data_IF_510600843161
#
_entry.id   IF_510600843161
#
_cell.length_a   1.000
_cell.length_b   1.000
_cell.length_c   1.000
_cell.angle_alpha   90.00
_cell.angle_beta   90.00
_cell.angle_gamma   90.00
#
_symmetry.space_group_name_H-M   'P 1'
#
loop_
_entity.id
_entity.type
_entity.pdbx_description
1 polymer ?
#
# COMPACT_ATOMS: atom_id res chain seq x y z
N UNK A 1 4.20 11.74 -9.32
CA UNK A 1 4.13 11.55 -7.70
C UNK A 1 2.82 12.97 -6.97
N UNK A 2 2.41 13.74 -7.40
CA UNK A 2 2.04 14.98 -6.79
C UNK A 2 0.63 14.90 -7.38
N UNK A 3 0.34 14.36 -8.52
CA UNK A 3 -0.83 13.74 -9.30
C UNK A 3 -1.82 13.13 -8.45
N UNK A 4 -0.88 11.53 -7.94
CA UNK A 4 -1.28 10.60 -7.16
C UNK A 4 -1.72 11.13 -5.88
N UNK A 5 -0.85 11.66 -4.91
CA UNK A 5 -0.88 12.49 -3.57
C UNK A 5 -2.31 13.05 -3.66
N UNK A 6 -2.75 14.16 -4.80
CA UNK A 6 -3.77 14.83 -4.50
C UNK A 6 -5.05 13.83 -4.75
N UNK A 7 -4.98 13.03 -5.71
CA UNK A 7 -6.11 11.87 -5.60
C UNK A 7 -6.36 11.69 -4.44
N UNK A 8 -5.59 10.84 -3.67
CA UNK A 8 -5.72 10.47 -2.54
C UNK A 8 -6.14 11.55 -1.69
N UNK A 9 -5.53 12.51 -1.27
CA UNK A 9 -6.04 13.37 -0.15
C UNK A 9 -7.55 13.65 -0.61
N UNK A 10 -8.20 14.26 -1.72
CA UNK A 10 -9.48 14.03 -2.12
C UNK A 10 -10.27 12.96 -1.49
N UNK A 11 -9.47 11.77 -1.68
CA UNK A 11 -10.49 10.46 -1.26
C UNK A 11 -10.40 10.31 0.07
N UNK A 12 -9.56 10.89 0.59
CA UNK A 12 -9.58 10.65 2.26
C UNK A 12 -10.22 11.66 3.04
N UNK A 13 -10.60 12.90 1.95
CA UNK A 13 -10.75 14.41 2.46
C UNK A 13 -12.50 14.02 3.86
N UNK A 14 -13.54 13.25 2.58
CA UNK A 14 -14.65 13.47 3.35
C UNK A 14 -14.58 12.63 5.14
N UNK A 15 -13.85 11.51 5.06
CA UNK A 15 -13.55 10.66 6.31
C UNK A 15 -12.75 11.57 7.13
N UNK A 16 -11.85 12.31 6.69
CA UNK A 16 -11.27 13.72 7.32
C UNK A 16 -12.32 14.29 8.66
N UNK A 17 -13.46 14.54 7.86
CA UNK A 17 -14.42 15.28 8.40
C UNK A 17 -15.38 14.58 9.30
N UNK A 18 -15.50 13.00 9.58
CA UNK A 18 -16.09 12.54 10.19
C UNK A 18 -15.22 11.86 11.18
N UNK A 19 -14.24 11.84 11.66
CA UNK A 19 -13.64 11.41 12.55
C UNK A 19 -12.74 12.43 12.89
N UNK A 20 -12.72 11.86 14.45
CA UNK A 20 -11.38 12.92 15.13
C UNK A 20 -10.49 13.13 15.12
N UNK A 21 -9.27 13.59 14.58
CA UNK A 21 -7.58 12.98 14.84
C UNK A 21 -7.16 12.79 15.53
N UNK A 22 -7.95 13.48 16.80
CA UNK A 22 -7.23 12.60 17.90
C UNK A 22 -7.48 11.60 18.34
N UNK A 23 -8.21 10.59 17.73
CA UNK A 23 -8.69 9.31 18.15
C UNK A 23 -8.52 8.31 17.50
N UNK A 24 -8.06 8.62 16.00
CA UNK A 24 -7.77 7.42 14.84
C UNK A 24 -6.79 8.18 13.96
N UNK A 25 -5.66 6.86 14.10
CA UNK A 25 -4.35 6.85 13.17
C UNK A 25 -4.71 7.22 12.18
N UNK A 26 -5.69 6.87 11.68
CA UNK A 26 -5.59 7.56 10.16
C UNK A 26 -7.60 7.15 9.64
N UNK A 27 -7.54 7.88 8.62
CA UNK A 27 -8.97 8.36 8.64
C UNK A 27 -9.63 7.49 7.53
N UNK A 28 -8.75 6.72 7.01
CA UNK A 28 -9.06 6.06 5.65
C UNK A 28 -7.96 5.25 5.49
N UNK A 29 -8.38 4.53 4.10
CA UNK A 29 -7.12 3.56 3.64
C UNK A 29 -6.21 4.22 2.76
N UNK A 30 -6.79 5.33 2.09
CA UNK A 30 -5.98 6.32 1.86
C UNK A 30 -5.30 6.82 2.08
N UNK A 31 -5.75 7.56 3.66
CA UNK A 31 -5.35 7.75 4.84
C UNK A 31 -3.91 7.34 4.93
N UNK A 32 -4.21 6.29 5.19
CA UNK A 32 -2.42 4.90 6.02
C UNK A 32 -1.95 4.86 5.15
N UNK A 33 -2.29 5.23 3.56
CA UNK A 33 -1.01 4.94 2.36
C UNK A 33 -0.27 6.30 2.57
N UNK A 34 -0.71 7.61 2.25
CA UNK A 34 -0.48 8.50 2.65
C UNK A 34 0.77 8.92 3.84
N UNK A 35 0.11 8.07 4.90
CA UNK A 35 1.06 8.40 6.10
C UNK A 35 2.11 7.14 6.26
N UNK A 36 1.67 6.35 5.61
CA UNK A 36 3.19 5.51 6.42
C UNK A 36 3.74 4.68 4.63
N UNK A 37 3.27 5.01 4.03
CA UNK A 37 3.71 3.98 2.34
C UNK A 37 4.62 5.09 2.30
N UNK A 38 5.36 4.29 1.31
CA UNK A 38 6.63 4.66 0.67
C UNK A 38 5.99 4.66 -1.02
N UNK A 39 7.23 5.81 -1.85
CA UNK A 39 7.46 5.79 -3.42
C UNK A 39 8.02 5.04 -4.08
N UNK A 40 7.78 3.75 -5.07
CA UNK A 40 8.29 3.07 -5.49
C UNK A 40 8.56 3.35 -6.79
N UNK A 41 9.82 2.69 -7.90
CA UNK A 41 9.57 2.91 -9.21
C UNK A 41 10.14 1.87 -9.77
N UNK A 42 9.48 1.64 -10.98
CA UNK A 42 9.64 0.43 -11.85
C UNK A 42 10.96 1.06 -12.96
N UNK A 43 12.02 0.13 -13.45
CA UNK A 43 12.77 0.46 -14.44
C UNK A 43 12.89 -0.71 -15.74
N UNK A 44 13.96 -0.86 -16.14
CA UNK A 44 14.24 -1.89 -17.12
C UNK A 44 14.12 -3.20 -17.02
N UNK A 45 14.51 -3.69 -15.35
CA UNK A 45 14.90 -4.93 -15.25
C UNK A 45 13.17 -5.27 -14.28
N UNK A 46 12.51 -4.49 -14.11
CA UNK A 46 11.18 -4.68 -13.57
C UNK A 46 10.31 -5.62 -14.59
N UNK A 47 9.72 -6.46 -13.90
CA UNK A 47 9.01 -8.03 -14.59
C UNK A 47 7.44 -6.90 -14.66
N UNK A 48 7.20 -5.88 -15.68
CA UNK A 48 5.95 -5.73 -16.23
C UNK A 48 4.59 -6.55 -16.61
N UNK A 49 3.30 -6.61 -15.79
CA UNK A 49 2.61 -7.43 -16.26
C UNK A 49 1.56 -6.65 -16.58
N UNK A 50 0.47 -7.00 -17.65
CA UNK A 50 -0.86 -6.12 -18.12
C UNK A 50 -1.82 -6.45 -16.60
N UNK A 51 -1.65 -7.65 -15.75
CA UNK A 51 -2.93 -7.56 -14.95
C UNK A 51 -1.96 -8.42 -13.63
N UNK A 52 -1.93 -7.53 -12.79
CA UNK A 52 -1.26 -8.57 -11.39
C UNK A 52 -2.00 -8.60 -9.89
N UNK A 53 -2.77 -9.80 -9.83
CA UNK A 53 -3.82 -9.91 -8.41
C UNK A 53 -2.66 -9.58 -7.14
N UNK A 54 -3.86 -9.61 -6.26
CA UNK A 54 -3.09 -9.51 -4.97
C UNK A 54 -2.32 -10.94 -4.77
N UNK A 55 -3.13 -12.33 -5.23
CA UNK A 55 -2.11 -13.18 -4.66
C UNK A 55 -0.83 -13.54 -6.07
N UNK A 56 -0.85 -12.88 -6.75
CA UNK A 56 0.39 -13.03 -7.40
C UNK A 56 1.65 -12.48 -6.89
N UNK A 57 1.25 -10.81 -6.84
CA UNK A 57 1.85 -10.33 -6.03
C UNK A 57 2.75 -10.68 -4.86
N UNK A 58 2.05 -11.20 -3.87
CA UNK A 58 2.01 -11.59 -2.96
C UNK A 58 3.10 -13.57 -2.91
N UNK A 59 2.61 -14.00 -3.88
CA UNK A 59 3.46 -15.25 -4.17
C UNK A 59 4.91 -14.64 -4.78
N UNK A 60 5.22 -13.93 -5.88
CA UNK A 60 6.15 -13.27 -6.35
C UNK A 60 7.24 -12.25 -5.12
N UNK A 61 6.58 -12.08 -3.75
CA UNK A 61 7.39 -11.86 -3.08
C UNK A 61 8.13 -13.06 -2.09
N UNK A 62 7.07 -13.86 -2.18
CA UNK A 62 8.35 -15.35 -1.29
C UNK A 62 9.14 -16.11 -2.39
N UNK A 63 9.18 -15.69 -3.50
CA UNK A 63 10.14 -16.09 -4.13
C UNK A 63 11.45 -15.28 -4.60
N UNK A 64 11.40 -13.94 -3.84
CA UNK A 64 12.29 -13.32 -4.35
C UNK A 64 12.91 -12.84 -2.96
N UNK A 65 13.90 -13.30 -3.23
CA UNK A 65 15.36 -12.99 -1.89
C UNK A 65 15.25 -11.10 -1.26
N UNK A 66 14.85 -11.29 -0.17
CA UNK A 66 14.59 -9.86 0.14
C UNK A 66 13.59 -9.14 -0.46
N UNK A 67 12.05 -10.01 -1.46
CA UNK A 67 11.29 -9.08 -1.63
C UNK A 67 10.48 -9.11 -1.26
N UNK A 68 9.57 -7.82 -0.92
CA UNK A 68 8.63 -7.82 0.10
C UNK A 68 7.05 -7.65 -0.86
N UNK A 69 6.48 -7.86 -0.48
CA UNK A 69 5.40 -7.46 -0.50
C UNK A 69 4.23 -6.18 -0.45
N UNK A 70 3.44 -5.74 -1.22
CA UNK A 70 3.39 -4.16 -1.54
C UNK A 70 1.73 -3.76 -1.53
N UNK A 71 0.98 -3.21 -0.75
CA UNK A 71 -0.28 -2.44 -1.38
C UNK A 71 -0.18 -1.39 -1.14
N UNK A 72 -1.17 -0.82 -1.75
CA UNK A 72 -1.14 0.62 -2.20
C UNK A 72 -1.79 1.44 -3.51
N UNK A 73 -1.26 2.10 -3.80
CA UNK A 73 -2.18 3.01 -5.39
C UNK A 73 -1.34 3.01 -6.12
N UNK A 74 -1.81 2.81 -7.56
CA UNK A 74 -0.81 3.01 -8.73
C UNK A 74 -1.37 5.09 -9.16
N UNK A 75 -0.89 5.51 -10.13
CA UNK A 75 -1.28 6.91 -11.02
C UNK A 75 -1.28 5.95 -12.04
N UNK A 76 -2.53 5.41 -13.33
CA UNK A 76 -2.92 5.13 -14.39
C UNK A 76 -3.52 5.85 -14.94
N UNK A 77 -3.65 6.33 -16.21
CA UNK A 77 -4.70 7.09 -16.76
C UNK A 77 -5.39 8.18 -16.07
N UNK A 78 -4.88 9.24 -15.12
CA UNK A 78 -5.16 10.07 -14.65
C UNK A 78 -5.93 9.55 -13.22
N UNK A 79 -5.95 8.21 -12.98
CA UNK A 79 -6.69 7.65 -11.76
C UNK A 79 -5.75 6.98 -10.90
N UNK A 80 -6.36 7.05 -9.56
CA UNK A 80 -5.38 5.99 -8.52
C UNK A 80 -6.16 4.64 -8.47
N UNK A 81 -5.30 3.91 -8.64
CA UNK A 81 -6.04 2.59 -8.71
C UNK A 81 -5.58 1.47 -7.72
N UNK A 82 -6.57 1.10 -6.89
CA UNK A 82 -5.48 0.28 -5.79
C UNK A 82 -4.92 -1.18 -6.49
N UNK A 83 -3.72 -1.12 -5.99
CA UNK A 83 -3.24 -2.67 -6.80
C UNK A 83 -2.21 -3.70 -5.36
N UNK A 84 -1.55 -3.96 -5.62
CA UNK A 84 0.09 -4.73 -5.20
C UNK A 84 0.75 -5.11 -5.89
N UNK A 85 2.07 -4.90 -5.40
CA UNK A 85 3.47 -5.81 -6.20
C UNK A 85 4.41 -5.88 -5.55
N UNK A 86 5.56 -6.44 -6.18
CA UNK A 86 6.79 -6.94 -5.33
C UNK A 86 7.49 -5.97 -5.23
N UNK A 87 8.03 -5.41 -4.27
CA UNK A 87 9.13 -4.44 -4.33
C UNK A 87 10.80 -5.24 -3.96
N UNK A 88 11.35 -4.40 -4.28
CA UNK A 88 13.24 -4.75 -3.46
C UNK A 88 13.75 -3.37 -3.40
N UNK A 89 13.85 -2.75 -1.98
CA UNK A 89 14.59 -1.32 -1.62
C UNK A 89 13.98 -0.55 -1.73
N UNK A 90 14.04 0.60 -3.28
CA UNK A 90 13.15 0.91 -3.64
C UNK A 90 12.48 0.78 -5.01
N UNK A 91 12.38 -0.22 -5.67
CA UNK A 91 12.35 -0.35 -6.94
C UNK A 91 10.99 -1.89 -7.00
N UNK A 92 10.59 -1.47 -7.61
CA UNK A 92 9.24 -2.64 -8.16
C UNK A 92 9.87 -3.79 -9.21
N UNK A 93 9.52 -4.72 -8.53
CA UNK A 93 10.49 -5.99 -9.20
C UNK A 93 9.60 -6.53 -9.94
N UNK A 94 8.24 -6.71 -9.84
CA UNK A 94 7.16 -7.29 -10.38
C UNK A 94 5.68 -6.70 -9.90
N UNK A 95 5.42 -6.29 -11.20
CA UNK A 95 3.87 -5.83 -11.09
C UNK A 95 3.32 -5.03 -11.81
N UNK A 96 1.97 -4.44 -12.04
CA UNK A 96 1.62 -3.64 -13.00
C UNK A 96 2.33 -1.95 -13.70
N UNK A 97 2.17 -2.15 -15.01
CA UNK A 97 2.80 -0.78 -15.41
C UNK A 97 1.64 0.04 -15.08
N UNK A 98 2.20 1.23 -14.46
CA UNK A 98 1.76 2.05 -13.88
C UNK A 98 3.17 3.77 -14.04
N UNK A 99 2.29 5.17 -13.94
CA UNK A 99 3.65 6.13 -13.87
C UNK A 99 3.51 7.01 -12.39
N UNK A 100 3.49 5.70 -11.48
CA UNK A 100 3.53 6.19 -9.69
C UNK A 100 3.10 4.88 -9.30
N UNK A 101 3.81 4.54 -8.25
CA UNK A 101 3.34 3.66 -7.19
C UNK A 101 3.73 3.84 -5.55
N UNK A 102 2.86 4.52 -4.95
CA UNK A 102 2.36 4.11 -3.74
C UNK A 102 1.68 3.70 -2.98
N UNK A 103 2.75 2.75 -2.11
CA UNK A 103 2.21 1.44 -1.31
C UNK A 103 3.27 1.53 0.08
N UNK A 104 2.66 0.40 1.08
CA UNK A 104 3.07 -0.02 2.35
C UNK A 104 3.72 -1.20 1.60
N UNK A 105 4.77 -1.56 2.43
CA UNK A 105 5.45 -2.61 2.15
C UNK A 105 4.87 -3.81 3.75
N UNK A 106 4.25 -4.94 3.40
CA UNK A 106 3.78 -5.71 4.78
C UNK A 106 4.03 -7.03 5.10
N UNK A 107 4.82 -7.40 6.23
CA UNK A 107 5.22 -8.42 6.33
C UNK A 107 4.54 -9.55 6.11
N UNK A 108 4.95 -10.62 5.39
CA UNK A 108 3.76 -11.91 5.55
C UNK A 108 3.22 -12.48 6.44
N UNK A 109 3.71 -12.54 8.02
CA UNK A 109 2.72 -12.92 9.02
C UNK A 109 1.92 -12.16 9.16
N UNK A 110 1.86 -10.65 9.27
CA UNK A 110 0.70 -10.00 9.43
C UNK A 110 0.01 -9.83 8.21
N UNK A 111 0.05 -10.31 6.74
CA UNK A 111 -0.33 -10.17 5.69
C UNK A 111 -1.90 -11.96 5.90
N UNK A 112 -0.95 -12.92 6.38
CA UNK A 112 -1.50 -13.72 6.34
C UNK A 112 -2.39 -13.97 7.69
N UNK A 113 -1.78 -13.38 8.42
CA UNK A 113 -3.22 -13.33 9.35
C UNK A 113 -4.48 -12.47 9.30
N UNK A 114 -4.11 -11.67 8.41
CA UNK A 114 -5.27 -10.79 8.08
C UNK A 114 -6.24 -10.84 7.24
N UNK A 115 -5.73 -12.13 5.98
CA UNK A 115 -6.10 -12.92 4.51
C UNK A 115 -6.65 -14.23 5.51
N UNK A 116 -6.39 -14.47 6.49
CA UNK A 116 -7.19 -15.87 6.71
C UNK A 116 -7.99 -15.11 7.95
N UNK A 117 -8.14 -14.42 8.72
CA UNK A 117 -9.56 -13.85 9.18
C UNK A 117 -10.28 -13.28 8.21
N UNK A 118 -10.25 -12.42 7.05
CA UNK A 118 -10.92 -11.71 6.07
C UNK A 118 -11.47 -12.42 5.08
N UNK A 119 -10.96 -13.68 4.44
CA UNK A 119 -11.22 -14.44 3.28
C UNK A 119 -10.41 -13.77 1.87
N UNK A 120 -9.79 -12.97 2.09
CA UNK A 120 -9.23 -12.17 0.92
C UNK A 120 -7.44 -12.35 0.60
N UNK A 121 -7.46 -11.94 -0.62
CA UNK A 121 -5.95 -11.78 -0.68
C UNK A 121 -5.55 -10.81 0.04
N UNK A 122 -6.18 -9.49 -0.93
CA UNK A 122 -5.57 -8.55 -0.25
C UNK A 122 -6.18 -8.32 1.23
N UNK A 123 -4.69 -7.25 1.61
CA UNK A 123 -4.87 -6.77 3.04
C UNK A 123 -5.57 -5.45 3.21
N UNK A 124 -4.94 -4.34 2.78
CA UNK A 124 -5.19 -3.13 3.25
C UNK A 124 -6.07 -2.89 2.11
N UNK A 125 -6.01 -3.22 1.12
CA UNK A 125 -6.37 -2.56 -0.23
C UNK A 125 -8.06 -3.68 -0.43
N UNK A 126 -8.11 -4.24 0.26
CA UNK A 126 -9.60 -4.93 0.22
C UNK A 126 -10.97 -4.20 0.93
N UNK A 127 -10.96 -3.06 1.52
CA UNK A 127 -11.47 -2.56 2.14
C UNK A 127 -12.74 -3.00 3.52
N UNK A 128 -11.34 -4.43 3.81
CA UNK A 128 -12.91 -5.09 4.28
C UNK A 128 -13.56 -4.19 5.75
N UNK A 129 -14.14 -4.55 6.31
CA UNK A 129 -15.10 -3.62 7.68
C UNK A 129 -14.31 -3.98 8.88
N UNK A 130 -13.49 -5.04 8.82
CA UNK A 130 -12.65 -5.64 9.86
C UNK A 130 -10.88 -4.69 10.02
N UNK A 131 -10.92 -3.90 9.03
CA UNK A 131 -9.79 -2.73 9.19
C UNK A 131 -10.24 -1.73 9.79
N UNK A 132 -11.47 -1.52 10.07
CA UNK A 132 -11.77 -0.28 11.34
C UNK A 132 -10.31 -0.34 12.23
N UNK A 133 -10.34 -1.07 12.56
CA UNK A 133 -9.94 -1.25 14.56
C UNK A 133 -8.31 -0.53 13.90
N UNK A 134 -7.73 -1.05 12.37
CA UNK A 134 -6.11 -0.78 11.83
C UNK A 134 -5.99 0.68 12.01
N UNK A 135 -7.47 1.16 11.65
CA UNK A 135 -7.13 2.46 11.20
C UNK A 135 -7.41 3.27 12.20
N UNK A 136 -8.24 3.19 13.12
CA UNK A 136 -8.30 3.59 14.64
C UNK A 136 -6.81 3.61 15.68
N UNK A 137 -5.78 2.52 15.22
CA UNK A 137 -4.77 1.87 16.38
C UNK A 137 -3.88 2.37 15.49
N UNK A 138 -4.39 2.04 14.35
CA UNK A 138 -2.72 2.62 13.46
C UNK A 138 -2.06 0.62 12.86
N UNK A 139 -1.21 0.37 12.61
CA UNK A 139 -0.90 -0.96 12.24
C UNK A 139 -0.06 -1.46 13.42
N UNK A 140 0.44 -2.85 13.66
CA UNK A 140 0.92 -3.28 15.14
C UNK A 140 2.39 -3.13 14.55
N UNK A 141 3.18 -3.01 15.45
CA UNK A 141 3.94 -3.25 15.44
C UNK A 141 5.06 -4.34 14.60
N UNK A 142 5.89 -3.82 13.29
CA UNK A 142 6.55 -5.30 12.99
C UNK A 142 5.61 -5.60 11.60
N UNK A 143 4.26 -4.95 11.51
CA UNK A 143 3.12 -5.05 10.08
C UNK A 143 4.09 -4.50 8.57
N UNK A 144 4.91 -3.18 9.15
CA UNK A 144 5.30 -2.43 7.94
C UNK A 144 7.09 -2.86 7.93
N UNK A 145 7.22 -3.45 6.99
CA UNK A 145 8.72 -3.67 5.97
C UNK A 145 9.61 -2.41 5.80
N UNK A 146 10.55 -2.25 5.94
CA UNK A 146 11.71 -1.21 5.00
C UNK A 146 11.30 -1.36 3.15
N UNK A 147 11.12 -0.19 3.29
CA UNK A 147 11.15 0.06 1.59
C UNK A 147 10.64 1.10 1.01
N UNK A 148 10.72 1.17 -0.79
CA UNK A 148 10.49 2.29 -1.20
C UNK A 148 11.10 3.38 -0.59
N UNK A 149 10.78 4.79 -1.22
CA UNK A 149 11.52 6.03 -0.75
C UNK A 149 10.52 6.84 -0.01
N UNK A 150 10.68 7.69 1.04
CA UNK A 150 9.64 8.57 1.84
C UNK A 150 8.52 8.78 1.05
N UNK A 151 7.66 8.45 1.88
CA UNK A 151 6.28 9.13 1.06
C UNK A 151 5.60 10.32 1.66
N UNK A 152 4.39 10.70 1.50
CA UNK A 152 3.78 12.38 1.18
C UNK A 152 4.12 12.72 2.53
N UNK A 153 3.74 11.86 3.46
CA UNK A 153 3.22 12.30 5.04
C UNK A 153 4.68 11.51 6.18
N UNK A 154 5.44 10.40 5.59
CA UNK A 154 6.74 10.13 6.17
C UNK A 154 7.62 10.48 6.25
N UNK A 155 8.01 11.81 5.44
CA UNK A 155 9.23 12.80 5.24
C UNK A 155 9.10 13.54 6.43
N UNK A 156 10.54 14.17 7.26
CA UNK A 156 10.53 14.56 8.04
C UNK A 156 9.96 14.07 9.53
N UNK A 157 9.73 12.80 9.38
CA UNK A 157 10.05 12.03 11.15
C UNK A 157 10.85 11.82 11.60
#
# INVERSE_FOLDING_TARGET
MEELTAALQELEAPFRTLVDDSQWAHASVEGLVLDVGGWWSADDRTRLQPQVTFSDAFSEAGRHHGGVYVEGYLWVDGQAVAAAWCGLGTEVVYGPRAEAYLGVALSPHFCRRIQQRNGTAAVLMSKHPRLLPLLRDGLPRGAVLPGGRPGPRSVGA
#
